data_IF_623990668341
#
_entry.id   IF_623990668341
#
_cell.length_a   1.000
_cell.length_b   1.000
_cell.length_c   1.000
_cell.angle_alpha   90.00
_cell.angle_beta   90.00
_cell.angle_gamma   90.00
#
_symmetry.space_group_name_H-M   'P 1'
#
loop_
_entity.id
_entity.type
_entity.pdbx_description
1 polymer ?
#
# COMPACT_ATOMS: atom_id res chain seq x y z
N UNK A 1 3.43 -22.89 13.08
CA UNK A 1 2.32 -23.47 11.77
C UNK A 1 1.59 -22.55 11.54
N UNK A 2 1.60 -22.11 10.11
CA UNK A 2 0.89 -21.17 9.71
C UNK A 2 -0.76 -21.71 9.62
N UNK A 3 -1.46 -20.61 9.83
CA UNK A 3 -3.02 -21.02 9.64
C UNK A 3 -3.57 -21.55 8.08
N UNK A 4 -4.25 -22.11 8.12
CA UNK A 4 -5.10 -22.50 6.79
C UNK A 4 -5.49 -21.07 5.51
N UNK A 5 -5.94 -20.30 6.45
CA UNK A 5 -6.21 -18.89 5.64
C UNK A 5 -5.30 -18.07 5.37
N UNK A 6 -4.10 -18.33 5.85
CA UNK A 6 -2.39 -18.22 5.52
C UNK A 6 -1.87 -18.13 3.97
N UNK A 7 -2.50 -19.88 3.96
CA UNK A 7 -1.77 -20.35 2.55
C UNK A 7 -2.61 -19.98 1.19
N UNK A 8 -4.02 -19.65 1.85
CA UNK A 8 -5.03 -19.85 0.97
C UNK A 8 -4.67 -18.35 0.39
N UNK A 9 -4.24 -17.27 1.12
CA UNK A 9 -4.07 -15.74 0.99
C UNK A 9 -2.78 -15.91 -0.06
N UNK A 10 -1.82 -16.52 0.59
CA UNK A 10 -0.79 -16.25 -0.33
C UNK A 10 -0.60 -17.31 -1.75
N UNK A 11 -1.47 -17.79 -1.92
CA UNK A 11 -1.53 -18.70 -3.03
C UNK A 11 -2.76 -17.70 -3.73
N UNK A 12 -3.71 -16.80 -3.28
CA UNK A 12 -4.29 -15.53 -4.48
C UNK A 12 -3.44 -14.58 -4.47
N UNK A 13 -2.53 -14.22 -3.57
CA UNK A 13 -1.58 -12.71 -3.97
C UNK A 13 -0.57 -13.74 -5.07
N UNK A 14 -0.19 -14.60 -4.74
CA UNK A 14 0.98 -14.65 -5.90
C UNK A 14 -0.09 -15.17 -7.41
N UNK A 15 -0.85 -15.94 -7.30
CA UNK A 15 -1.85 -15.64 -8.90
C UNK A 15 -2.08 -14.26 -9.15
N UNK A 16 -2.15 -13.34 -8.40
CA UNK A 16 -2.74 -11.80 -9.01
C UNK A 16 -1.32 -11.37 -8.76
N UNK A 17 -0.02 -11.50 -8.75
CA UNK A 17 0.49 -10.77 -8.81
C UNK A 17 0.83 -9.43 -8.06
N UNK A 18 0.41 -9.85 -6.74
CA UNK A 18 0.40 -8.63 -5.68
C UNK A 18 1.53 -8.53 -4.65
N UNK A 19 2.60 -8.07 -4.90
CA UNK A 19 3.33 -8.28 -4.06
C UNK A 19 3.58 -7.20 -2.71
N UNK A 20 3.36 -7.32 -1.58
CA UNK A 20 3.09 -6.70 -0.26
C UNK A 20 4.71 -6.22 0.06
N UNK A 21 4.78 -4.51 -0.06
CA UNK A 21 5.61 -3.86 0.46
C UNK A 21 5.89 -2.90 1.41
N UNK A 22 6.61 -3.58 2.32
CA UNK A 22 6.90 -2.80 3.89
C UNK A 22 8.17 -1.84 3.33
N UNK A 23 7.68 -0.73 4.18
CA UNK A 23 8.34 0.36 4.55
C UNK A 23 8.28 0.70 5.95
N UNK A 24 9.84 1.07 6.41
CA UNK A 24 9.86 1.90 7.81
C UNK A 24 9.61 3.51 7.39
N UNK A 25 8.85 4.13 8.58
CA UNK A 25 8.46 5.47 8.40
C UNK A 25 8.12 5.97 9.96
N UNK A 26 8.62 7.05 10.25
CA UNK A 26 8.27 7.72 11.46
C UNK A 26 6.71 7.66 11.90
N UNK A 27 6.42 7.69 13.20
CA UNK A 27 5.59 7.90 13.64
C UNK A 27 4.25 8.65 13.34
N UNK A 28 4.79 10.34 13.47
CA UNK A 28 4.77 11.74 13.41
C UNK A 28 3.67 11.41 11.51
N UNK A 29 5.29 11.10 10.95
CA UNK A 29 4.60 11.24 9.16
C UNK A 29 3.19 9.92 9.07
N UNK A 30 3.55 9.17 9.91
CA UNK A 30 2.06 8.15 9.38
C UNK A 30 0.56 8.55 10.12
N UNK A 31 0.72 9.10 11.34
CA UNK A 31 -0.30 10.06 11.90
C UNK A 31 -0.46 11.29 11.20
N UNK A 32 0.22 12.10 10.90
CA UNK A 32 -0.36 13.19 9.49
C UNK A 32 -0.93 12.62 8.39
N UNK A 33 -0.31 11.48 7.43
CA UNK A 33 -0.78 10.90 6.69
C UNK A 33 -2.07 10.01 6.15
N UNK A 34 -2.40 9.66 7.69
CA UNK A 34 -3.92 9.08 8.23
C UNK A 34 -4.48 10.51 8.10
N UNK A 35 -4.58 11.28 9.06
CA UNK A 35 -5.32 12.27 8.69
C UNK A 35 -5.42 12.97 7.45
N UNK A 36 -4.85 13.47 6.75
CA UNK A 36 -4.97 14.25 5.48
C UNK A 36 -5.70 12.93 4.55
N UNK A 37 -5.40 11.63 4.53
CA UNK A 37 -6.15 10.71 3.67
C UNK A 37 -7.65 10.82 4.16
N UNK A 38 -8.19 11.18 5.53
CA UNK A 38 -9.24 11.04 6.35
C UNK A 38 -9.84 12.12 5.61
N UNK A 39 -9.04 13.72 5.76
CA UNK A 39 -9.98 14.97 5.85
C UNK A 39 -10.29 14.60 3.99
N UNK A 40 -9.46 14.13 2.91
CA UNK A 40 -9.45 14.15 1.82
C UNK A 40 -10.38 12.87 1.55
N UNK A 41 -11.03 12.40 2.37
CA UNK A 41 -12.39 11.43 1.69
C UNK A 41 -11.56 9.91 0.74
N UNK A 42 -10.02 9.63 1.28
CA UNK A 42 -9.84 8.49 0.54
C UNK A 42 -9.20 7.57 1.50
N UNK A 43 -9.22 6.28 1.13
CA UNK A 43 -8.16 5.72 1.22
C UNK A 43 -6.50 5.67 1.51
N UNK A 44 -5.80 5.35 2.27
CA UNK A 44 -4.43 5.21 2.22
C UNK A 44 -4.06 4.14 1.00
N UNK A 45 -4.13 3.32 1.07
CA UNK A 45 -3.86 2.36 0.10
C UNK A 45 -4.04 3.39 -1.58
N UNK A 46 -5.23 3.73 -1.54
CA UNK A 46 -5.78 4.77 -2.86
C UNK A 46 -4.43 5.93 -2.92
N UNK A 47 -4.67 6.89 -2.07
CA UNK A 47 -3.05 7.62 -1.98
C UNK A 47 -1.69 7.03 -2.36
N UNK A 48 -1.50 5.94 -1.57
CA UNK A 48 -0.33 5.59 -1.92
C UNK A 48 0.07 4.91 -3.54
N UNK A 49 -1.32 3.98 -4.27
CA UNK A 49 -1.35 4.09 -5.35
C UNK A 49 -0.99 4.92 -6.59
N UNK A 50 -1.91 6.39 -6.14
CA UNK A 50 -1.74 7.51 -7.07
C UNK A 50 -0.30 8.15 -6.85
N UNK A 51 0.06 8.46 -6.04
CA UNK A 51 1.31 8.75 -5.66
C UNK A 51 2.41 7.91 -6.90
N UNK A 52 2.13 6.35 -6.67
CA UNK A 52 3.68 5.75 -7.25
C UNK A 52 2.88 5.70 -9.04
N UNK A 53 1.41 6.15 -8.99
CA UNK A 53 1.77 5.95 -10.66
C UNK A 53 2.05 7.83 -10.98
N UNK A 54 1.71 8.54 -10.38
CA UNK A 54 2.05 10.11 -10.83
C UNK A 54 3.45 9.83 -10.83
N UNK A 55 4.29 9.24 -9.75
CA UNK A 55 5.52 9.12 -9.77
C UNK A 55 6.62 8.83 -11.36
N UNK A 56 6.17 7.13 -11.49
CA UNK A 56 6.11 6.51 -12.37
C UNK A 56 5.56 7.24 -13.63
N UNK A 57 5.13 8.21 -14.36
CA UNK A 57 4.35 9.12 -14.95
C UNK A 57 5.21 9.91 -14.79
N UNK A 58 6.07 10.93 -14.03
CA UNK A 58 6.45 11.96 -14.14
C UNK A 58 8.60 11.26 -14.32
N UNK A 59 8.76 10.02 -14.37
CA UNK A 59 10.36 9.52 -14.33
C UNK A 59 9.88 8.61 -15.35
N UNK A 60 9.34 8.73 -16.38
CA UNK A 60 9.41 7.69 -17.86
C UNK A 60 10.71 8.37 -18.63
N UNK A 61 12.27 7.53 -18.49
CA UNK A 61 12.99 7.90 -19.83
C UNK A 61 12.15 7.29 -20.79
#
# INVERSE_FOLDING_TARGET
MAKAQTKATEKYRAKKGIITKSIKISRELNEQFIQACERAGISQAQAFKTFMEQFITAHQE
#
